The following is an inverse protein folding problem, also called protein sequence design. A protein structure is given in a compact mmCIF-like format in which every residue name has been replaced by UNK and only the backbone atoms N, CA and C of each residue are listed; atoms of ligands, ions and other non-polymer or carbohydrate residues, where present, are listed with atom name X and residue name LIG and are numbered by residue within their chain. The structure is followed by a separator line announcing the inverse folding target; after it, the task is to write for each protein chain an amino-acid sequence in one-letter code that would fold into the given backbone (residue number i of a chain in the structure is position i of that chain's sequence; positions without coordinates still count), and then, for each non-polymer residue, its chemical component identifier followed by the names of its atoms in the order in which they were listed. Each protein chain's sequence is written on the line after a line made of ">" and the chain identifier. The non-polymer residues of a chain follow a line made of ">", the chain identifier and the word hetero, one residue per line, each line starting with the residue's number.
data_IF_874698499041
#
_entry.id   IF_874698499041
#
_cell.length_a   1.000
_cell.length_b   1.000
_cell.length_c   1.000
_cell.angle_alpha   90.00
_cell.angle_beta   90.00
_cell.angle_gamma   90.00
#
_symmetry.space_group_name_H-M   'P 1'
#
loop_
_entity.id
_entity.type
_entity.pdbx_description
1 polymer ?
#
# COMPACT_ATOMS: atom_id res chain seq x y z
N UNK A 1 17.37 -32.31 -19.44
CA UNK A 1 18.09 -31.15 -18.36
C UNK A 1 16.88 -31.69 -17.28
N UNK A 2 17.29 -32.70 -16.14
CA UNK A 2 16.00 -32.30 -14.82
C UNK A 2 16.52 -32.07 -13.45
N UNK A 3 15.27 -32.08 -13.29
CA UNK A 3 15.04 -30.74 -11.70
C UNK A 3 16.35 -31.39 -10.95
N UNK A 4 16.54 -32.38 -10.52
CA UNK A 4 17.81 -33.22 -9.71
C UNK A 4 19.06 -32.52 -10.44
N UNK A 5 19.09 -32.46 -11.54
CA UNK A 5 20.12 -31.94 -12.34
C UNK A 5 20.32 -30.42 -12.30
N UNK A 6 19.37 -30.15 -11.93
CA UNK A 6 19.37 -28.18 -11.88
C UNK A 6 19.62 -27.74 -10.76
N UNK A 7 19.49 -28.69 -9.60
CA UNK A 7 19.85 -28.70 -7.74
C UNK A 7 20.90 -28.77 -7.72
N UNK A 8 21.72 -29.89 -8.18
CA UNK A 8 22.91 -30.11 -8.44
C UNK A 8 23.57 -28.80 -8.73
N UNK A 9 23.58 -28.85 -10.03
CA UNK A 9 24.20 -27.93 -10.58
C UNK A 9 24.19 -26.30 -9.66
N UNK A 10 22.73 -25.93 -9.49
CA UNK A 10 23.22 -24.52 -8.58
C UNK A 10 23.65 -24.72 -7.22
N UNK A 11 23.80 -25.74 -6.21
CA UNK A 11 24.32 -26.26 -5.61
C UNK A 11 25.84 -25.86 -5.24
N UNK A 12 26.43 -26.56 -6.33
CA UNK A 12 28.10 -26.24 -6.89
C UNK A 12 28.66 -25.24 -6.99
N UNK A 13 27.54 -24.21 -7.72
CA UNK A 13 27.96 -22.91 -8.09
C UNK A 13 27.55 -21.90 -6.86
N UNK A 14 26.46 -21.94 -6.17
CA UNK A 14 25.89 -21.39 -5.61
C UNK A 14 25.96 -21.67 -4.05
N UNK A 15 25.92 -22.63 -3.40
CA UNK A 15 26.03 -23.38 -1.91
C UNK A 15 24.67 -23.42 -2.02
N UNK A 16 23.52 -23.24 -2.37
CA UNK A 16 22.49 -23.44 -1.71
C UNK A 16 21.55 -23.78 -2.60
N UNK A 17 20.37 -24.73 -2.06
CA UNK A 17 19.31 -24.95 -2.94
C UNK A 17 18.10 -24.31 -2.68
N UNK A 18 17.49 -23.42 -2.14
CA UNK A 18 16.59 -22.67 -1.52
C UNK A 18 16.27 -22.14 -2.72
N UNK A 19 14.98 -21.97 -3.11
CA UNK A 19 14.72 -20.87 -4.55
C UNK A 19 14.58 -19.62 -4.39
N UNK A 20 15.22 -19.19 -5.82
CA UNK A 20 15.33 -17.99 -5.97
C UNK A 20 14.91 -17.25 -6.27
N UNK A 21 14.22 -16.33 -5.86
CA UNK A 21 13.43 -15.06 -5.92
C UNK A 21 13.48 -14.85 -7.44
N UNK A 22 11.79 -14.93 -7.92
CA UNK A 22 11.91 -14.29 -9.43
C UNK A 22 11.78 -13.25 -9.77
N UNK A 23 12.59 -12.30 -10.24
CA UNK A 23 12.02 -11.08 -10.73
C UNK A 23 10.65 -10.78 -11.18
N UNK A 24 9.86 -10.36 -10.40
CA UNK A 24 8.49 -10.24 -11.05
C UNK A 24 8.52 -8.92 -11.87
N UNK A 25 7.28 -8.78 -12.60
CA UNK A 25 7.06 -7.42 -13.76
C UNK A 25 7.62 -6.31 -12.75
N UNK A 26 8.69 -5.02 -13.26
CA UNK A 26 9.02 -4.27 -12.52
C UNK A 26 7.71 -3.16 -12.55
N UNK A 27 7.14 -3.27 -11.28
CA UNK A 27 6.08 -2.24 -10.99
C UNK A 27 6.98 -0.86 -10.83
N UNK A 28 6.41 -0.15 -11.49
CA UNK A 28 6.90 1.54 -11.87
C UNK A 28 6.90 1.67 -10.46
N UNK A 29 8.01 2.23 -9.68
CA UNK A 29 8.34 2.80 -8.70
C UNK A 29 7.61 4.19 -8.79
N UNK A 30 6.21 4.08 -8.78
CA UNK A 30 5.61 5.71 -8.69
C UNK A 30 5.63 6.52 -7.07
N UNK A 31 6.77 6.75 -7.39
CA UNK A 31 7.44 7.18 -6.22
C UNK A 31 7.07 8.88 -6.53
N UNK A 32 5.23 8.61 -6.54
CA UNK A 32 4.78 10.13 -5.57
C UNK A 32 4.87 9.47 -4.28
N UNK A 33 6.19 10.54 -4.11
CA UNK A 33 6.48 10.86 -2.53
C UNK A 33 4.70 12.20 -2.63
N UNK A 34 3.97 11.02 -2.53
CA UNK A 34 3.27 11.80 -1.70
C UNK A 34 3.39 12.56 -0.01
N UNK A 35 3.66 13.79 -0.84
CA UNK A 35 4.45 14.30 0.53
C UNK A 35 2.98 14.91 1.07
N UNK A 36 1.96 14.01 1.50
CA UNK A 36 0.19 14.27 1.67
C UNK A 36 0.54 13.92 3.12
N UNK A 37 1.56 13.77 4.23
CA UNK A 37 1.81 13.31 5.82
C UNK A 37 1.37 15.07 5.89
N UNK A 38 1.05 16.19 5.22
CA UNK A 38 0.85 17.29 5.40
C UNK A 38 -0.87 17.81 4.71
N UNK A 39 -1.40 16.90 4.01
CA UNK A 39 -2.46 16.91 3.25
C UNK A 39 -3.31 17.08 4.60
N UNK A 40 -4.51 17.71 4.14
CA UNK A 40 -5.66 17.40 5.18
C UNK A 40 -6.65 16.29 4.89
N UNK A 41 -6.74 15.30 6.03
CA UNK A 41 -7.04 13.71 6.22
C UNK A 41 -8.32 14.05 5.56
N UNK A 42 -8.71 14.99 4.88
CA UNK A 42 -10.24 15.19 4.18
C UNK A 42 -10.23 15.00 2.99
N UNK A 43 -9.10 15.46 2.27
CA UNK A 43 -9.13 15.29 1.00
C UNK A 43 -9.26 13.72 0.42
N UNK A 44 -9.80 13.92 -0.86
CA UNK A 44 -10.55 12.65 -1.66
C UNK A 44 -9.74 12.08 -2.75
N UNK A 45 -9.64 10.71 -3.23
CA UNK A 45 -8.49 10.56 -4.09
C UNK A 45 -8.78 11.48 -5.55
N UNK A 46 -9.95 11.63 -5.81
CA UNK A 46 -9.80 12.58 -7.07
C UNK A 46 -9.48 13.90 -6.96
N UNK A 47 -9.97 14.87 -5.47
CA UNK A 47 -9.05 15.40 -5.65
C UNK A 47 -7.37 16.00 -5.26
N UNK A 48 -6.96 14.41 -4.73
CA UNK A 48 -5.25 14.09 -5.22
C UNK A 48 -4.88 13.79 -7.09
N UNK A 49 -5.55 13.25 -7.26
CA UNK A 49 -5.88 13.01 -8.63
C UNK A 49 -5.58 14.47 -9.33
N UNK A 50 -6.64 15.47 -9.04
CA UNK A 50 -6.67 16.47 -9.55
C UNK A 50 -5.07 17.58 -9.64
N UNK A 51 -4.58 17.81 -8.46
CA UNK A 51 -3.38 18.01 -7.83
C UNK A 51 -1.81 17.72 -8.58
N UNK A 52 -2.06 16.29 -8.47
CA UNK A 52 -1.12 15.80 -9.38
C UNK A 52 -1.27 15.91 -10.83
N UNK A 53 -2.20 15.95 -11.35
CA UNK A 53 -2.43 16.59 -12.76
C UNK A 53 -2.30 18.05 -12.80
N UNK A 54 -2.53 18.79 -12.46
CA UNK A 54 -1.78 20.01 -12.28
C UNK A 54 -0.36 20.19 -12.03
N UNK A 55 0.27 19.37 -11.12
CA UNK A 55 2.00 19.03 -11.04
C UNK A 55 2.50 18.88 -13.06
N UNK A 56 1.67 18.40 -13.63
CA UNK A 56 2.13 17.66 -14.41
C UNK A 56 1.89 15.96 -14.41
N UNK A 57 1.78 15.48 -13.68
CA UNK A 57 1.76 13.60 -13.36
C UNK A 57 0.39 13.35 -13.76
N UNK A 58 0.28 12.64 -14.62
CA UNK A 58 -0.57 11.89 -15.49
C UNK A 58 -0.88 10.53 -14.51
N UNK A 59 -1.86 10.24 -13.56
CA UNK A 59 -2.30 9.13 -12.39
C UNK A 59 -3.34 8.90 -12.51
N UNK A 60 -3.63 7.36 -12.47
CA UNK A 60 -4.97 7.07 -12.30
C UNK A 60 -5.26 7.42 -10.84
N UNK A 61 -6.80 7.43 -10.84
CA UNK A 61 -7.78 6.86 -9.14
C UNK A 61 -7.31 5.89 -8.77
N UNK A 62 -7.16 4.58 -9.26
CA UNK A 62 -6.63 3.82 -9.33
C UNK A 62 -5.24 3.56 -8.08
N UNK A 63 -4.25 4.09 -9.01
CA UNK A 63 -2.96 4.34 -8.48
C UNK A 63 -2.85 5.20 -7.40
N UNK A 64 -3.47 5.90 -7.58
CA UNK A 64 -3.90 6.96 -5.98
C UNK A 64 -4.52 5.95 -4.76
N UNK A 65 -5.29 5.06 -4.98
CA UNK A 65 -5.98 4.77 -3.98
C UNK A 65 -4.82 3.66 -3.33
N UNK A 66 -4.15 3.10 -4.31
CA UNK A 66 -3.20 1.79 -4.03
C UNK A 66 -1.94 2.52 -3.44
N UNK A 67 -1.14 3.42 -3.50
CA UNK A 67 -0.23 4.17 -2.86
C UNK A 67 -0.66 4.66 -1.81
N UNK A 68 -1.88 4.86 -1.29
CA UNK A 68 -2.63 5.48 0.20
C UNK A 68 -2.59 4.36 0.85
N UNK A 69 -3.38 2.77 -0.14
CA UNK A 69 -3.45 1.41 1.07
C UNK A 69 -2.00 1.30 1.04
N UNK A 70 -0.79 1.42 0.69
CA UNK A 70 0.33 0.95 1.20
C UNK A 70 0.92 1.63 2.12
N UNK A 71 0.85 3.25 2.43
CA UNK A 71 0.94 4.27 3.37
C UNK A 71 0.36 3.90 4.35
N UNK A 72 -0.88 2.93 4.40
CA UNK A 72 -1.72 3.02 5.60
C UNK A 72 -2.64 4.46 5.77
N UNK A 73 -2.33 5.31 4.62
CA UNK A 73 -3.04 6.32 4.74
C UNK A 73 -4.94 6.21 4.10
N UNK A 74 -5.43 5.02 4.61
CA UNK A 74 -7.01 5.14 4.04
C UNK A 74 -7.86 5.43 5.11
N UNK A 75 -9.13 6.21 4.56
CA UNK A 75 -9.99 6.59 5.49
C UNK A 75 -10.67 5.78 6.15
N UNK A 76 -10.31 5.02 6.94
CA UNK A 76 -10.84 4.11 8.09
C UNK A 76 -11.28 5.34 9.43
N UNK A 77 -12.25 5.66 9.71
CA UNK A 77 -12.61 6.27 11.13
C UNK A 77 -13.53 5.51 11.22
N UNK A 78 -13.44 4.96 12.39
CA UNK A 78 -14.83 4.13 13.43
C UNK A 78 -15.34 5.67 13.67
N UNK A 79 -17.03 4.74 13.21
CA UNK A 79 -17.32 5.60 14.03
C UNK A 79 -17.79 5.74 15.53
N UNK A 80 -17.68 6.85 16.26
CA UNK A 80 -17.76 6.68 17.80
C UNK A 80 -19.09 6.49 18.48
N UNK A 81 -19.74 5.35 18.11
CA UNK A 81 -20.75 5.11 18.83
C UNK A 81 -20.78 4.45 19.86
N UNK A 82 -20.99 5.39 21.60
CA UNK A 82 -21.24 5.16 22.15
C UNK A 82 -22.08 4.37 22.69
N UNK A 83 -21.11 3.13 23.16
CA UNK A 83 -21.81 1.81 23.88
C UNK A 83 -22.78 2.01 24.81
N UNK A 84 -22.90 2.94 25.79
CA UNK A 84 -23.20 3.73 27.02
C UNK A 84 -23.43 4.83 26.67
N UNK A 85 -25.10 5.38 27.13
CA UNK A 85 -25.47 6.79 26.84
C UNK A 85 -25.75 7.21 28.53
N UNK A 86 -26.00 8.39 28.80
CA UNK A 86 -25.63 8.85 29.54
C UNK A 86 -27.04 7.87 30.46
N UNK A 87 -28.03 8.03 29.86
CA UNK A 87 -29.43 7.53 30.35
C UNK A 87 -29.06 6.03 31.24
N UNK A 88 -27.84 5.17 30.89
CA UNK A 88 -27.63 4.05 31.37
C UNK A 88 -26.71 3.86 32.72
N UNK A 89 -26.42 5.47 33.01
CA UNK A 89 -25.45 5.51 33.67
C UNK A 89 -26.86 5.38 35.23
N UNK A 90 -26.29 4.52 35.97
CA UNK A 90 -27.31 4.50 37.39
C UNK A 90 -26.66 5.72 38.23
N UNK A 91 -27.67 6.89 38.82
CA UNK A 91 -27.49 7.99 39.50
C UNK A 91 -27.12 7.35 41.02
N UNK A 92 -25.98 7.89 41.43
CA UNK A 92 -25.48 7.49 42.67
C UNK A 92 -25.66 9.12 43.85
#
# INVERSE_FOLDING_TARGET
>A
RSSVQTIVRKYKHHGTTQPSLRSGRKIVKLILKINVLQINPKTTANELVKMLVETGRKVSISTVKRVLYQHNLKGCSALKKPLLQNHHKKRL
#
